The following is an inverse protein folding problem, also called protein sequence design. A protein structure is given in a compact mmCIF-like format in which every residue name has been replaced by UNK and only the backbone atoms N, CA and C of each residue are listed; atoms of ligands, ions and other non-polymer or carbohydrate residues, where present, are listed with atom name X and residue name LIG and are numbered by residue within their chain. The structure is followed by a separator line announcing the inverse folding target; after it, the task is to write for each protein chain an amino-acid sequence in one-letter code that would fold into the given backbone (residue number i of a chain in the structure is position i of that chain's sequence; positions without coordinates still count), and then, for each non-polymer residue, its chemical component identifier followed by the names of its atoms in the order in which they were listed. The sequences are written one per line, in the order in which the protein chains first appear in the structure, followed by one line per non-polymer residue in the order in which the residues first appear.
data_IF_598652257119
#
_entry.id   IF_598652257119
#
_cell.length_a   1.000
_cell.length_b   1.000
_cell.length_c   1.000
_cell.angle_alpha   90.00
_cell.angle_beta   90.00
_cell.angle_gamma   90.00
#
_symmetry.space_group_name_H-M   'P 1'
#
loop_
_entity.id
_entity.type
_entity.pdbx_description
1 polymer ?
#
# COMPACT_ATOMS: atom_id res chain seq x y z
N UNK A 1 6.25 -20.74 -10.42
CA UNK A 1 5.56 -19.65 -10.72
C UNK A 1 4.62 -19.42 -11.20
N UNK A 2 4.18 -18.83 -10.87
CA UNK A 2 2.29 -18.96 -11.70
C UNK A 2 2.59 -17.62 -12.57
N UNK A 3 2.12 -18.30 -14.27
CA UNK A 3 2.19 -17.75 -14.92
C UNK A 3 1.93 -16.16 -15.52
N UNK A 4 0.69 -15.92 -14.62
CA UNK A 4 0.18 -14.69 -14.26
C UNK A 4 1.08 -13.70 -13.89
N UNK A 5 2.08 -14.12 -12.62
CA UNK A 5 3.22 -13.16 -12.36
C UNK A 5 3.96 -13.19 -13.24
N UNK A 6 4.49 -13.85 -13.58
CA UNK A 6 5.64 -13.72 -14.40
C UNK A 6 4.93 -12.31 -15.75
N UNK A 7 4.07 -12.90 -16.68
CA UNK A 7 3.75 -11.49 -17.14
C UNK A 7 3.81 -9.86 -17.02
N UNK A 8 2.78 -9.91 -15.13
CA UNK A 8 3.25 -8.84 -14.06
C UNK A 8 4.62 -8.34 -13.93
N UNK A 9 5.48 -9.26 -14.19
CA UNK A 9 6.81 -8.82 -13.80
C UNK A 9 7.71 -8.68 -14.83
N UNK A 10 7.34 -8.64 -16.09
CA UNK A 10 7.52 -8.03 -17.48
C UNK A 10 7.39 -6.88 -17.15
N UNK A 11 6.18 -6.02 -16.80
CA UNK A 11 5.95 -4.74 -16.58
C UNK A 11 6.48 -3.74 -15.66
N UNK A 12 7.35 -4.54 -14.66
CA UNK A 12 8.14 -4.33 -13.28
C UNK A 12 9.69 -3.87 -14.64
N UNK A 13 9.86 -2.71 -13.72
CA UNK A 13 11.22 -2.26 -14.04
C UNK A 13 12.52 -3.21 -13.89
N UNK A 14 13.16 -3.56 -14.82
CA UNK A 14 14.45 -4.70 -14.20
C UNK A 14 15.49 -4.49 -12.64
N UNK A 15 15.06 -3.13 -12.64
CA UNK A 15 16.03 -2.72 -11.26
C UNK A 15 15.20 -2.61 -10.04
N UNK A 16 13.84 -2.78 -10.12
CA UNK A 16 12.82 -3.44 -9.18
C UNK A 16 12.46 -4.77 -9.12
N UNK A 17 12.37 -5.58 -9.86
CA UNK A 17 12.58 -6.72 -10.23
C UNK A 17 12.44 -7.38 -8.75
N UNK A 18 13.94 -7.68 -8.51
CA UNK A 18 14.72 -8.35 -7.04
C UNK A 18 13.53 -7.49 -6.03
N UNK A 19 13.42 -6.60 -6.05
CA UNK A 19 12.56 -6.18 -4.82
C UNK A 19 10.90 -6.38 -4.64
N UNK A 20 10.58 -6.32 -5.89
CA UNK A 20 9.35 -7.12 -5.67
C UNK A 20 8.73 -8.47 -5.80
N UNK A 21 10.17 -9.34 -6.09
CA UNK A 21 10.00 -10.51 -5.70
C UNK A 21 10.44 -10.75 -4.26
N UNK A 22 11.05 -10.33 -3.81
CA UNK A 22 11.07 -10.09 -1.80
C UNK A 22 9.88 -9.63 -1.47
N UNK A 23 9.40 -8.68 -1.43
CA UNK A 23 7.74 -8.25 -1.31
C UNK A 23 6.91 -9.37 -1.35
N UNK A 24 6.80 -9.95 -2.65
CA UNK A 24 6.07 -10.98 -2.70
C UNK A 24 6.26 -12.42 -1.98
N UNK A 25 7.37 -12.25 -1.98
CA UNK A 25 7.91 -13.72 -0.97
C UNK A 25 7.33 -13.90 0.36
N UNK A 26 7.65 -12.15 1.31
CA UNK A 26 7.79 -11.72 2.24
C UNK A 26 6.09 -11.76 2.73
N UNK A 27 5.04 -11.69 1.76
CA UNK A 27 3.79 -11.10 2.39
C UNK A 27 3.13 -12.72 2.43
N UNK A 28 3.51 -13.41 1.37
CA UNK A 28 3.14 -15.22 1.22
C UNK A 28 3.49 -15.89 2.45
N UNK A 29 4.67 -15.55 3.03
CA UNK A 29 5.16 -16.28 4.08
C UNK A 29 4.52 -15.78 5.63
N UNK A 30 4.32 -14.06 5.39
CA UNK A 30 3.44 -13.46 6.44
C UNK A 30 1.51 -13.48 6.28
N UNK A 31 1.42 -14.93 5.72
CA UNK A 31 0.38 -15.14 5.23
C UNK A 31 -0.73 -14.28 4.51
N UNK A 32 -0.37 -13.68 3.77
CA UNK A 32 -1.23 -13.14 2.38
C UNK A 32 -1.37 -14.36 1.51
N UNK A 33 -2.45 -14.12 0.85
CA UNK A 33 -3.18 -14.93 -0.40
C UNK A 33 -2.30 -13.42 -1.64
N UNK A 34 -1.87 -13.93 -2.70
CA UNK A 34 -1.76 -13.43 -4.32
C UNK A 34 -2.73 -13.20 -4.84
N UNK A 35 -3.29 -12.15 -5.01
CA UNK A 35 -4.86 -12.20 -6.24
C UNK A 35 -3.92 -11.58 -7.23
N UNK A 36 -4.31 -11.83 -8.67
CA UNK A 36 -3.96 -11.64 -9.96
C UNK A 36 -5.02 -11.39 -10.58
N UNK A 37 -5.13 -9.90 -10.96
CA UNK A 37 -6.66 -9.18 -11.50
C UNK A 37 -5.85 -8.66 -13.02
N UNK A 38 -7.07 -9.52 -14.06
CA UNK A 38 -6.83 -8.57 -15.63
C UNK A 38 -7.27 -7.03 -15.48
N UNK A 39 -6.73 -5.87 -15.31
CA UNK A 39 -7.25 -4.96 -15.78
C UNK A 39 -6.89 -4.38 -17.09
N UNK A 40 -7.44 -2.90 -17.36
CA UNK A 40 -7.29 -2.25 -18.63
C UNK A 40 -5.73 -2.29 -19.19
N UNK A 41 -5.01 -1.54 -17.90
CA UNK A 41 -3.32 -1.54 -17.72
C UNK A 41 -2.75 -2.66 -17.63
N UNK A 42 -3.56 -4.22 -17.79
CA UNK A 42 -2.63 -5.17 -17.57
C UNK A 42 -2.91 -5.75 -16.25
N UNK A 43 -2.26 -6.53 -16.07
CA UNK A 43 -2.53 -7.21 -14.39
C UNK A 43 -1.90 -6.35 -13.17
N UNK A 44 -2.55 -6.50 -12.25
CA UNK A 44 -2.25 -6.24 -10.76
C UNK A 44 -2.29 -6.80 -9.88
N UNK A 45 -1.69 -6.94 -9.43
CA UNK A 45 -1.11 -7.87 -8.10
C UNK A 45 -1.49 -7.34 -6.70
N UNK A 46 -2.42 -8.28 -5.94
CA UNK A 46 -2.96 -7.83 -4.53
C UNK A 46 -2.22 -9.02 -3.47
N UNK A 47 -2.27 -8.45 -2.39
CA UNK A 47 -1.89 -9.27 -1.13
C UNK A 47 -2.80 -8.78 -0.37
N UNK A 48 -3.83 -9.93 -0.03
CA UNK A 48 -4.83 -9.84 0.79
C UNK A 48 -4.57 -11.09 2.14
N UNK A 49 -4.78 -10.63 3.15
CA UNK A 49 -4.67 -11.54 4.79
C UNK A 49 -5.61 -12.61 4.25
N UNK A 50 -4.95 -14.15 4.42
CA UNK A 50 -6.05 -14.76 4.12
C UNK A 50 -7.01 -14.86 5.49
N UNK A 51 -6.49 -14.47 7.12
CA UNK A 51 -7.68 -14.80 8.45
C UNK A 51 -8.71 -13.43 7.82
N UNK A 52 -8.60 -12.60 7.39
CA UNK A 52 -9.77 -11.35 7.67
C UNK A 52 -9.88 -10.82 6.32
N UNK A 53 -9.73 -11.23 4.41
CA UNK A 53 -9.84 -11.40 4.08
C UNK A 53 -9.84 -9.39 3.38
N UNK A 54 -8.45 -8.92 4.28
CA UNK A 54 -8.59 -7.32 3.85
C UNK A 54 -7.05 -7.70 2.84
N UNK A 55 -7.43 -6.45 2.11
CA UNK A 55 -6.13 -6.55 0.97
C UNK A 55 -5.33 -5.75 1.91
N UNK A 56 -3.93 -5.68 1.95
CA UNK A 56 -2.69 -5.38 2.86
C UNK A 56 -2.16 -4.29 1.73
N UNK A 57 -1.80 -4.82 0.32
CA UNK A 57 -1.64 -4.04 -0.29
C UNK A 57 -1.90 -4.07 -1.75
N UNK A 58 -1.43 -3.50 -2.76
CA UNK A 58 -1.84 -4.09 -4.83
C UNK A 58 -0.55 -3.29 -5.12
N UNK A 59 0.23 -4.01 -6.04
CA UNK A 59 0.94 -3.40 -6.96
C UNK A 59 -0.05 -2.71 -8.22
N UNK A 60 0.20 -1.17 -8.27
CA UNK A 60 -0.16 -0.62 -9.27
C UNK A 60 0.68 -0.10 -10.47
N UNK A 61 0.51 -0.58 -11.93
CA UNK A 61 1.11 0.20 -12.72
C UNK A 61 0.67 1.27 -13.37
N UNK A 62 1.74 2.60 -13.71
CA UNK A 62 1.22 3.83 -13.86
C UNK A 62 1.96 4.29 -15.03
N UNK A 63 1.84 5.45 -15.83
CA UNK A 63 2.42 5.78 -16.85
C UNK A 63 3.49 6.28 -16.51
N UNK A 64 4.16 6.87 -14.89
CA UNK A 64 5.37 7.30 -14.10
C UNK A 64 5.83 5.87 -13.36
N UNK A 65 5.59 4.32 -14.00
CA UNK A 65 5.95 3.97 -13.24
C UNK A 65 5.38 2.69 -12.29
N UNK A 66 5.70 1.59 -11.81
CA UNK A 66 5.00 0.83 -10.76
C UNK A 66 4.92 1.52 -9.52
N UNK A 67 4.04 1.46 -8.77
CA UNK A 67 3.60 2.17 -7.30
C UNK A 67 3.37 1.04 -6.53
N UNK A 68 3.51 0.70 -5.28
CA UNK A 68 3.21 0.00 -4.63
C UNK A 68 1.67 0.73 -3.83
N UNK A 69 0.56 0.01 -3.95
CA UNK A 69 -0.57 1.01 -2.65
C UNK A 69 -0.19 0.43 -1.58
N UNK A 70 -0.53 0.52 -0.57
CA UNK A 70 -0.38 0.36 0.52
C UNK A 70 -1.78 0.62 1.45
N UNK A 71 -2.51 -0.25 2.16
CA UNK A 71 -3.56 0.15 2.82
C UNK A 71 -3.51 -0.60 4.21
N UNK A 72 -2.99 0.70 5.32
CA UNK A 72 -2.58 0.62 6.13
C UNK A 72 -3.72 0.86 7.35
N UNK A 73 -4.16 -0.06 8.34
CA UNK A 73 -5.45 0.13 9.17
C UNK A 73 -4.61 0.26 10.72
N UNK A 74 -2.98 0.20 11.13
CA UNK A 74 -2.72 0.55 12.33
C UNK A 74 -1.98 1.84 12.28
N UNK A 75 -2.22 2.79 11.25
CA UNK A 75 -1.41 4.02 11.24
C UNK A 75 -1.32 4.78 12.48
N UNK A 76 -2.21 4.80 13.46
CA UNK A 76 -2.07 5.47 14.62
C UNK A 76 -0.73 5.25 15.94
N UNK A 77 0.16 3.79 15.22
CA UNK A 77 1.29 3.03 15.86
C UNK A 77 2.60 3.26 15.16
N UNK A 78 2.15 4.04 13.80
CA UNK A 78 3.18 4.45 12.86
C UNK A 78 3.62 5.66 13.19
N UNK A 79 3.05 6.53 13.84
CA UNK A 79 3.50 8.36 13.58
C UNK A 79 4.72 8.68 13.25
N UNK A 80 5.70 8.37 13.79
CA UNK A 80 7.30 8.55 14.25
C UNK A 80 7.66 7.74 12.46
N UNK A 81 7.68 6.94 12.75
CA UNK A 81 7.95 6.21 11.12
C UNK A 81 7.21 6.83 9.82
N UNK A 82 5.85 7.69 10.21
CA UNK A 82 5.48 8.34 8.95
C UNK A 82 6.21 9.59 8.77
N UNK A 83 6.45 10.67 9.75
CA UNK A 83 7.58 11.51 9.84
C UNK A 83 8.95 11.04 9.06
N UNK A 84 9.65 10.26 9.74
CA UNK A 84 10.94 9.36 8.80
C UNK A 84 10.72 9.24 7.45
N UNK A 85 9.45 9.25 6.35
CA UNK A 85 9.33 9.04 5.08
C UNK A 85 10.01 9.96 4.27
N UNK A 86 10.88 9.73 3.20
CA UNK A 86 11.26 10.91 2.52
C UNK A 86 10.72 12.28 2.24
N UNK A 87 11.03 13.48 2.33
CA UNK A 87 10.33 14.16 1.15
C UNK A 87 9.52 14.74 0.14
N UNK A 88 10.00 14.01 -0.41
CA UNK A 88 9.28 13.56 -2.19
C UNK A 88 7.80 12.45 -1.41
N UNK A 89 8.51 11.77 -0.75
CA UNK A 89 7.42 10.94 -0.46
C UNK A 89 6.01 11.61 0.46
N UNK A 90 6.77 11.87 1.67
CA UNK A 90 5.91 13.51 2.57
C UNK A 90 5.24 14.38 1.67
N UNK A 91 5.59 14.63 0.58
CA UNK A 91 5.03 15.74 -0.50
C UNK A 91 4.02 15.30 -1.47
N UNK A 92 3.89 13.66 -1.66
CA UNK A 92 2.75 12.76 -2.80
C UNK A 92 1.74 12.48 -1.59
N UNK A 93 2.15 12.18 0.23
CA UNK A 93 1.03 11.67 0.52
C UNK A 93 0.20 13.31 1.05
N UNK A 94 1.19 14.05 1.20
CA UNK A 94 0.27 15.82 1.22
C UNK A 94 -0.48 15.89 0.35
N UNK A 95 -0.36 16.02 -1.36
CA UNK A 95 -0.81 16.18 -2.39
C UNK A 95 -2.27 15.07 -2.68
N UNK A 96 -1.81 13.93 -1.61
CA UNK A 96 -3.56 13.17 -2.60
C UNK A 96 -4.94 13.57 -1.69
N UNK A 97 -5.56 12.84 -2.49
CA UNK A 97 -7.21 13.52 -2.63
C UNK A 97 -7.35 13.44 -1.13
N UNK A 98 -8.25 14.55 -0.42
CA UNK A 98 -8.96 14.63 0.47
C UNK A 98 -10.13 13.63 0.57
N UNK A 99 -10.32 12.83 1.62
CA UNK A 99 -11.37 11.96 1.75
C UNK A 99 -12.40 12.68 1.81
N UNK A 100 -13.22 12.34 0.48
CA UNK A 100 -14.74 13.33 0.63
C UNK A 100 -15.53 12.66 1.37
N UNK A 101 -15.67 11.34 1.94
CA UNK A 101 -16.68 10.40 3.35
C UNK A 101 -16.41 10.81 4.35
N UNK A 102 -14.82 11.42 4.92
CA UNK A 102 -14.78 12.50 6.09
C UNK A 102 -15.67 13.73 6.03
N UNK A 103 -15.06 14.29 5.01
CA UNK A 103 -16.08 15.66 5.09
C UNK A 103 -17.54 15.62 4.58
N UNK A 104 -17.91 14.91 3.85
CA UNK A 104 -19.91 14.46 4.05
C UNK A 104 -19.90 13.07 3.77
N UNK A 105 -20.42 12.33 4.74
CA UNK A 105 -20.90 10.45 4.58
C UNK A 105 -21.62 10.28 3.28
N UNK A 106 -22.23 11.07 3.04
CA UNK A 106 -23.21 11.01 1.62
C UNK A 106 -21.99 10.61 0.12
N UNK A 107 -21.26 11.04 0.04
CA UNK A 107 -19.80 11.39 -0.86
C UNK A 107 -19.45 9.93 -0.85
N UNK A 108 -18.72 9.71 -2.07
CA UNK A 108 -18.10 8.31 -3.11
C UNK A 108 -19.38 7.35 -2.73
N UNK A 109 -18.55 6.01 -3.73
CA UNK A 109 -19.29 5.12 -4.18
C UNK A 109 -19.54 4.25 -2.58
N UNK A 110 -21.44 3.49 -2.47
CA UNK A 110 -21.21 3.12 -1.41
C UNK A 110 -20.85 1.77 -1.04
N UNK A 111 -19.44 1.45 -1.74
CA UNK A 111 -18.70 0.63 -1.17
C UNK A 111 -17.65 1.07 -0.60
N UNK A 112 -17.52 2.37 -0.93
CA UNK A 112 -16.54 3.01 -0.36
C UNK A 112 -15.85 2.79 1.14
N UNK A 113 -14.85 2.27 1.74
CA UNK A 113 -14.54 1.86 3.14
C UNK A 113 -14.15 2.63 4.35
N UNK A 114 -14.33 4.44 3.94
CA UNK A 114 -13.46 5.05 4.27
C UNK A 114 -12.11 5.91 4.41
N UNK A 115 -11.37 6.84 4.41
CA UNK A 115 -10.37 7.43 4.41
C UNK A 115 -9.10 7.13 5.81
N UNK A 116 -8.51 7.90 5.55
CA UNK A 116 -7.42 7.65 6.93
C UNK A 116 -7.68 9.33 7.16
N UNK A 117 -7.44 9.20 8.65
CA UNK A 117 -7.16 10.54 9.76
C UNK A 117 -5.91 10.18 10.21
N UNK A 118 -4.53 10.93 9.85
CA UNK A 118 -3.35 10.44 10.80
C UNK A 118 -2.46 11.98 10.62
N UNK A 119 -1.24 12.06 11.43
CA UNK A 119 -0.47 12.81 11.49
C UNK A 119 0.86 12.74 10.78
N UNK A 120 1.31 13.95 10.19
CA UNK A 120 2.62 13.88 9.52
C UNK A 120 3.67 15.24 9.67
N UNK A 121 4.61 15.28 10.64
CA UNK A 121 5.20 16.46 10.53
C UNK A 121 4.97 17.31 11.59
N UNK A 122 3.32 16.66 12.30
CA UNK A 122 2.87 17.66 13.56
C UNK A 122 1.84 18.10 13.13
N UNK A 123 1.42 17.73 11.56
CA UNK A 123 0.04 18.54 11.22
C UNK A 123 -1.00 17.28 10.85
N UNK A 124 -2.62 17.32 10.94
CA UNK A 124 -3.26 16.20 10.85
C UNK A 124 -3.57 16.23 9.35
N UNK A 125 -3.92 15.11 8.77
CA UNK A 125 -3.88 14.86 7.40
C UNK A 125 -5.47 14.13 7.58
N UNK A 126 -6.17 14.28 6.73
CA UNK A 126 -7.17 13.13 6.32
C UNK A 126 -7.73 13.36 4.80
N UNK A 127 -6.71 11.80 4.39
CA UNK A 127 -6.90 11.21 2.76
C UNK A 127 -7.32 10.56 2.31
N UNK A 128 -7.86 9.98 1.31
CA UNK A 128 -8.52 8.84 0.46
C UNK A 128 -7.82 8.12 0.45
N UNK A 129 -8.44 6.85 1.02
CA UNK A 129 -7.61 5.35 1.42
C UNK A 129 -6.67 5.02 0.31
N UNK A 130 -7.86 5.29 -0.97
CA UNK A 130 -7.09 4.78 -2.35
C UNK A 130 -5.65 5.70 -2.89
N UNK A 131 -5.99 6.96 -2.35
CA UNK A 131 -4.76 7.87 -3.10
C UNK A 131 -3.56 8.51 -1.91
N UNK A 132 -3.67 7.98 -0.62
CA UNK A 132 -2.89 8.59 0.33
C UNK A 132 -1.20 7.65 0.54
N UNK A 133 -1.60 6.22 0.11
CA UNK A 133 -0.10 5.71 0.35
C UNK A 133 0.13 4.97 -0.75
N UNK A 134 0.14 5.64 -1.95
CA UNK A 134 0.40 5.43 -3.17
C UNK A 134 2.05 5.36 -3.46
N UNK A 135 2.95 4.95 -2.86
CA UNK A 135 4.68 4.83 -3.14
C UNK A 135 5.41 4.30 -3.99
N UNK A 136 5.92 5.12 -4.53
CA UNK A 136 6.50 5.06 -5.73
C UNK A 136 7.96 4.22 -5.97
N UNK A 137 7.91 3.05 -6.32
CA UNK A 137 9.39 1.79 -6.58
C UNK A 137 10.49 3.30 -7.14
N UNK A 138 11.38 2.80 -6.17
CA UNK A 138 12.15 3.69 -6.62
C UNK A 138 13.26 3.30 -5.03
N UNK A 139 15.02 3.32 -4.97
CA UNK A 139 15.93 3.20 -4.44
C UNK A 139 15.69 3.41 -2.95
N UNK A 140 15.14 5.11 -2.89
CA UNK A 140 14.89 5.93 -1.87
C UNK A 140 13.34 5.58 -1.21
N UNK A 141 12.86 4.74 -2.20
CA UNK A 141 11.29 4.50 -1.37
C UNK A 141 11.34 3.20 -0.75
N UNK A 142 11.80 2.30 -1.59
CA UNK A 142 11.78 0.55 -1.40
C UNK A 142 11.98 0.41 0.04
N UNK A 143 13.03 0.46 0.83
CA UNK A 143 13.22 0.69 2.22
C UNK A 143 11.98 0.65 3.12
N UNK A 144 11.35 2.00 3.21
CA UNK A 144 10.31 2.36 3.88
C UNK A 144 8.92 1.72 3.11
N UNK A 145 8.72 1.16 1.84
CA UNK A 145 7.84 0.28 1.59
C UNK A 145 7.72 -0.57 2.54
N UNK A 146 8.96 -1.28 2.29
CA UNK A 146 9.38 -2.56 3.17
C UNK A 146 8.63 -2.68 4.62
N UNK A 147 9.44 -1.71 5.07
CA UNK A 147 9.07 -1.13 6.37
C UNK A 147 8.04 -1.09 7.12
N UNK A 148 7.07 -0.22 6.04
CA UNK A 148 5.89 -0.36 6.29
C UNK A 148 4.81 -1.42 6.06
N UNK A 149 5.25 -2.26 5.13
CA UNK A 149 4.48 -3.48 5.30
C UNK A 149 4.96 -4.52 6.26
N UNK A 150 5.79 -4.56 6.92
CA UNK A 150 6.41 -4.92 8.16
C UNK A 150 5.23 -4.56 9.31
N UNK A 151 5.86 -3.53 9.55
CA UNK A 151 5.01 -3.21 10.59
C UNK A 151 3.42 -3.26 10.66
N UNK A 152 2.69 -2.71 9.59
CA UNK A 152 1.95 -3.36 9.22
C UNK A 152 1.02 -5.31 9.92
N UNK A 153 1.98 -5.82 9.14
CA UNK A 153 1.96 -7.07 9.64
C UNK A 153 2.18 -7.64 10.96
N UNK A 154 3.36 -6.71 11.56
CA UNK A 154 3.01 -7.02 13.03
C UNK A 154 2.27 -6.75 13.91
N UNK A 155 1.90 -5.43 13.27
CA UNK A 155 0.68 -4.64 14.02
C UNK A 155 -0.70 -5.82 13.97
N UNK A 156 -0.49 -6.49 12.94
CA UNK A 156 -1.65 -7.47 12.40
C UNK A 156 -1.50 -9.04 13.44
N UNK A 157 -0.60 -9.22 13.74
CA UNK A 157 0.01 -10.72 14.25
C UNK A 157 -0.28 -10.09 15.72
N UNK A 158 0.01 -9.23 16.45
CA UNK A 158 0.01 -8.64 18.03
C UNK A 158 -1.29 -8.51 18.37
N UNK A 159 -2.25 -8.04 17.55
CA UNK A 159 -3.94 -7.48 17.42
C UNK A 159 -4.62 -9.18 17.80
N UNK A 160 -4.00 -10.36 17.02
CA UNK A 160 -4.22 -11.44 17.07
C UNK A 160 -4.21 -12.32 18.83
N UNK A 161 -3.33 -11.78 19.28
CA UNK A 161 -2.75 -12.60 20.61
C UNK A 161 -3.26 -11.92 21.84
N UNK A 162 -4.01 -10.77 21.42
CA UNK A 162 -5.20 -10.82 22.29
C UNK A 162 -6.53 -10.32 22.01
#
# INVERSE_FOLDING_TARGET
MDEKFNIFMETVDERYRDFVSQINEYLISCGCKREIKLQKSGYIVSYVFLSDKRTLATFVSRKTGMKLRIYPEHLQRFQSFLDSFPEKAKKEIKKASICKRLVNPDDCNPKCVMGYTFMLDGEKYQKCRYMAFQLALSEENNPYIRQFLEKEVEAVKNGRNM
#
